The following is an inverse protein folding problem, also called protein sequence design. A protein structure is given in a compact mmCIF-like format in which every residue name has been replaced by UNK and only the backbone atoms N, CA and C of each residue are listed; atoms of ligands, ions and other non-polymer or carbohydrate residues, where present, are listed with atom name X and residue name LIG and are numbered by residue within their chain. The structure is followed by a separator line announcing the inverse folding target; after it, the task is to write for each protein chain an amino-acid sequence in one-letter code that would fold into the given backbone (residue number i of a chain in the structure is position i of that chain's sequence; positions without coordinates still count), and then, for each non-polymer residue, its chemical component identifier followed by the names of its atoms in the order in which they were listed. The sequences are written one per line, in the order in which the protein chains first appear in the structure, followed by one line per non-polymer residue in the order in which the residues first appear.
data_IF_655925017206
#
_entry.id   IF_655925017206
#
_cell.length_a   1.000
_cell.length_b   1.000
_cell.length_c   1.000
_cell.angle_alpha   90.00
_cell.angle_beta   90.00
_cell.angle_gamma   90.00
#
_symmetry.space_group_name_H-M   'P 1'
#
loop_
_entity.id
_entity.type
_entity.pdbx_description
1 polymer ?
#
# COMPACT_ATOMS: atom_id res chain seq x y z
N UNK A 1 6.54 -4.77 20.86
CA UNK A 1 6.76 -3.34 19.87
C UNK A 1 7.82 -3.79 18.42
N UNK A 2 7.95 -4.99 18.06
CA UNK A 2 8.91 -5.52 17.03
C UNK A 2 8.86 -6.20 15.59
N UNK A 3 7.52 -6.19 15.13
CA UNK A 3 7.26 -6.94 13.76
C UNK A 3 7.22 -5.15 12.83
N UNK A 4 6.61 -4.42 12.94
CA UNK A 4 6.99 -3.73 12.51
C UNK A 4 7.63 -3.03 11.01
N UNK A 5 8.88 -3.19 11.70
CA UNK A 5 10.24 -3.00 10.90
C UNK A 5 10.27 -4.09 9.93
N UNK A 6 9.38 -5.22 9.63
CA UNK A 6 9.69 -5.99 9.42
C UNK A 6 8.75 -6.80 7.92
N UNK A 7 8.01 -6.15 8.43
CA UNK A 7 6.54 -5.50 7.69
C UNK A 7 6.94 -4.13 6.54
N UNK A 8 7.70 -4.34 5.49
CA UNK A 8 7.97 -3.22 4.68
C UNK A 8 6.93 -4.33 3.12
N UNK A 9 6.58 -2.94 2.34
CA UNK A 9 6.45 -3.88 1.47
C UNK A 9 6.62 -2.36 0.21
N UNK A 10 6.52 -2.66 -0.56
CA UNK A 10 6.29 -1.59 -2.22
C UNK A 10 4.86 -1.47 -2.60
N UNK A 11 4.16 -0.46 -2.92
CA UNK A 11 3.41 -0.42 -3.65
C UNK A 11 2.94 0.82 -4.68
N UNK A 12 2.10 0.77 -5.44
CA UNK A 12 2.47 2.04 -6.85
C UNK A 12 0.85 2.84 -6.84
N UNK A 13 0.87 3.72 -6.97
CA UNK A 13 -0.22 4.71 -6.67
C UNK A 13 -0.19 5.53 -7.89
N UNK A 14 -1.25 5.46 -9.03
CA UNK A 14 -0.71 6.81 -10.18
C UNK A 14 -1.00 8.26 -9.87
N UNK A 15 -0.15 9.04 -10.56
CA UNK A 15 0.32 9.73 -10.63
C UNK A 15 -0.58 10.93 -10.21
N UNK A 16 -1.72 11.27 -11.17
CA UNK A 16 -3.04 11.49 -11.53
C UNK A 16 -4.01 11.65 -10.17
N UNK A 17 -3.99 10.23 -9.17
CA UNK A 17 -4.75 10.20 -7.86
C UNK A 17 -3.98 11.28 -6.53
N UNK A 18 -2.75 11.38 -6.93
CA UNK A 18 -2.24 12.25 -5.66
C UNK A 18 -1.89 13.58 -5.90
N UNK A 19 -2.52 14.22 -7.41
CA UNK A 19 -3.09 15.50 -7.59
C UNK A 19 -4.35 16.02 -7.67
N UNK A 20 -5.36 15.14 -7.10
CA UNK A 20 -6.44 15.84 -6.52
C UNK A 20 -6.73 15.86 -5.35
N UNK A 21 -7.48 16.84 -5.29
CA UNK A 21 -7.79 17.52 -3.54
C UNK A 21 -9.03 16.43 -3.18
N UNK A 22 -7.82 16.37 -1.97
CA UNK A 22 -8.90 15.75 -0.60
C UNK A 22 -9.04 13.86 -0.99
N UNK A 23 -8.11 13.26 -1.77
CA UNK A 23 -8.29 11.77 -1.86
C UNK A 23 -8.60 11.38 -0.32
N UNK A 24 -9.60 11.01 0.17
CA UNK A 24 -9.71 10.39 1.63
C UNK A 24 -9.48 8.86 2.06
N UNK A 25 -9.37 8.16 0.47
CA UNK A 25 -8.77 6.68 0.73
C UNK A 25 -7.66 7.02 0.59
N UNK A 26 -6.50 7.42 -0.05
CA UNK A 26 -5.33 7.65 -0.03
C UNK A 26 -5.24 8.62 1.73
N UNK A 27 -5.74 8.78 2.07
CA UNK A 27 -5.53 9.75 3.33
C UNK A 27 -5.36 8.41 4.35
N UNK A 28 -6.64 7.71 4.23
CA UNK A 28 -6.84 6.68 5.05
C UNK A 28 -5.89 5.11 5.13
N UNK A 29 -5.07 5.52 3.80
CA UNK A 29 -3.89 4.60 3.56
C UNK A 29 -2.48 5.29 4.00
N UNK A 30 -2.39 6.50 3.79
CA UNK A 30 -0.95 7.29 4.14
C UNK A 30 -0.60 6.99 5.81
N UNK A 31 -2.23 6.88 6.55
CA UNK A 31 -2.61 6.88 7.99
C UNK A 31 -1.98 5.79 8.61
N UNK A 32 -2.04 4.59 7.59
CA UNK A 32 -1.78 3.26 7.81
C UNK A 32 -0.36 2.70 7.56
N UNK A 33 0.47 3.78 6.94
CA UNK A 33 1.58 3.96 6.66
C UNK A 33 2.75 4.55 6.70
N UNK A 34 4.13 3.98 7.36
CA UNK A 34 5.27 4.83 6.71
C UNK A 34 6.02 4.67 5.73
N UNK A 35 6.20 6.15 5.50
CA UNK A 35 6.34 6.00 3.85
C UNK A 35 8.34 6.09 3.92
N UNK A 36 8.53 5.37 3.29
CA UNK A 36 10.12 5.29 3.63
C UNK A 36 11.26 5.77 2.56
N UNK A 37 10.25 5.57 1.14
CA UNK A 37 10.42 6.33 0.17
C UNK A 37 9.71 6.09 -0.99
N UNK A 38 9.38 7.27 -1.75
CA UNK A 38 9.13 7.45 -2.88
C UNK A 38 9.31 7.77 -4.14
N UNK A 39 9.07 7.16 -5.03
CA UNK A 39 10.07 7.33 -6.62
C UNK A 39 8.90 7.06 -7.16
N UNK A 40 8.99 8.86 -8.63
CA UNK A 40 8.06 8.31 -9.86
C UNK A 40 8.46 8.29 -10.92
N UNK A 41 7.88 6.59 -11.68
CA UNK A 41 8.16 5.99 -12.62
C UNK A 41 8.11 6.57 -14.01
N UNK A 42 8.46 7.12 -14.78
CA UNK A 42 8.34 7.83 -15.88
C UNK A 42 7.31 7.13 -16.34
N UNK A 43 8.12 5.83 -17.13
CA UNK A 43 7.52 4.95 -17.89
C UNK A 43 6.21 4.15 -17.24
N UNK A 44 5.53 4.24 -16.07
CA UNK A 44 4.56 3.68 -15.88
C UNK A 44 3.34 4.68 -15.09
N UNK A 45 3.74 6.12 -15.60
CA UNK A 45 3.44 7.00 -14.68
C UNK A 45 2.42 6.89 -13.20
N UNK A 46 3.53 6.33 -12.48
CA UNK A 46 2.99 6.03 -10.82
C UNK A 46 4.13 6.52 -9.83
N UNK A 47 3.69 6.82 -8.67
CA UNK A 47 4.63 7.38 -7.79
C UNK A 47 4.60 5.73 -7.09
N UNK A 48 5.94 4.69 -7.06
CA UNK A 48 6.35 3.62 -6.17
C UNK A 48 6.63 4.56 -4.93
N UNK A 49 6.15 3.50 -3.93
CA UNK A 49 6.66 3.96 -2.39
C UNK A 49 6.61 2.95 -1.81
N UNK A 50 7.74 2.73 -0.84
CA UNK A 50 8.19 1.84 -0.25
C UNK A 50 7.96 2.41 1.48
N UNK A 51 7.46 0.87 1.85
CA UNK A 51 6.74 2.03 3.03
C UNK A 51 6.62 0.43 4.13
N UNK A 52 6.53 0.88 5.43
CA UNK A 52 6.55 -0.35 6.38
C UNK A 52 4.36 0.11 7.26
N UNK A 53 4.14 -1.28 6.99
CA UNK A 53 2.64 -1.37 7.33
C UNK A 53 2.39 -2.42 8.02
N UNK A 54 1.25 -2.42 8.67
CA UNK A 54 0.62 -3.68 9.54
C UNK A 54 0.10 -4.36 8.79
N UNK A 55 -0.52 -3.53 7.71
CA UNK A 55 -1.27 -4.22 6.45
C UNK A 55 -0.48 -5.48 5.91
N UNK A 56 1.04 -5.56 5.92
CA UNK A 56 2.49 -5.82 5.08
C UNK A 56 2.16 -7.10 5.78
N UNK A 57 2.57 -8.38 5.16
CA UNK A 57 2.89 -9.29 6.33
C UNK A 57 4.55 -9.35 6.76
N UNK A 58 5.02 -10.22 8.01
CA UNK A 58 6.42 -10.13 7.90
C UNK A 58 7.14 -10.99 7.01
N UNK A 59 8.11 -10.20 6.20
CA UNK A 59 9.40 -9.90 5.18
C UNK A 59 9.94 -10.99 6.08
N UNK A 60 10.39 -12.36 5.53
CA UNK A 60 11.09 -12.97 5.93
C UNK A 60 12.99 -12.55 6.19
N UNK A 61 13.85 -13.26 6.37
CA UNK A 61 15.27 -12.74 6.05
C UNK A 61 16.03 -13.31 5.12
N UNK A 62 16.78 -12.49 4.51
CA UNK A 62 17.21 -11.99 2.77
C UNK A 62 16.50 -12.12 1.35
N UNK A 63 14.80 -12.03 2.33
CA UNK A 63 14.21 -12.06 1.01
C UNK A 63 13.95 -10.59 0.51
N UNK A 64 13.27 -10.39 -0.97
CA UNK A 64 13.45 -8.91 -1.71
C UNK A 64 12.22 -8.15 -1.05
N UNK A 65 12.41 -6.90 -1.18
CA UNK A 65 10.68 -6.26 -0.42
C UNK A 65 9.73 -6.37 -1.62
N UNK A 66 8.47 -7.23 -0.68
CA UNK A 66 7.59 -7.72 -1.50
C UNK A 66 6.97 -6.64 -1.92
N UNK A 67 5.90 -6.76 -2.75
CA UNK A 67 4.96 -5.80 -3.88
C UNK A 67 3.78 -6.45 -3.48
N UNK A 68 2.95 -5.47 -3.25
CA UNK A 68 1.25 -5.11 -3.08
C UNK A 68 0.64 -4.42 -3.87
N UNK A 69 -0.41 -5.15 -4.26
CA UNK A 69 -1.50 -4.60 -4.92
C UNK A 69 -2.57 -4.08 -3.40
N UNK A 70 -2.60 -2.48 -3.68
CA UNK A 70 -3.91 -1.76 -2.49
C UNK A 70 -5.03 -1.78 -2.84
N UNK A 71 -6.11 -1.88 -2.40
CA UNK A 71 -7.39 -1.88 -2.38
C UNK A 71 -8.06 -1.09 -1.51
N UNK A 72 -8.80 0.39 -1.73
CA UNK A 72 -10.05 0.63 -1.25
C UNK A 72 -11.52 -0.49 -1.05
N UNK A 73 -12.20 -0.54 0.11
CA UNK A 73 -13.23 -1.09 -0.03
C UNK A 73 -14.38 -0.27 0.86
N UNK A 74 -15.09 0.05 0.40
CA UNK A 74 -16.22 0.83 1.07
C UNK A 74 -17.54 -0.27 1.70
N UNK A 75 -16.94 -0.06 2.82
CA UNK A 75 -18.03 -1.11 3.93
C UNK A 75 -19.36 -0.78 4.52
N UNK A 76 -20.34 -0.77 4.20
CA UNK A 76 -21.36 -0.57 5.27
C UNK A 76 -21.72 -0.82 6.06
N UNK A 77 -21.56 -0.11 7.45
CA UNK A 77 -22.00 -0.53 8.79
C UNK A 77 -23.69 -0.02 8.57
N UNK A 78 -24.03 -0.95 9.95
CA UNK A 78 -25.46 -0.95 10.42
C UNK A 78 -26.35 0.35 10.65
N UNK A 79 -25.14 1.44 11.19
CA UNK A 79 -25.56 2.75 11.38
C UNK A 79 -25.66 3.89 10.18
N UNK A 80 -25.36 3.26 8.92
CA UNK A 80 -25.45 3.88 7.75
C UNK A 80 -24.31 4.68 7.36
N UNK A 81 -23.09 4.43 8.26
CA UNK A 81 -21.84 4.96 8.26
C UNK A 81 -20.95 4.50 6.71
N UNK A 82 -20.25 5.18 6.15
CA UNK A 82 -19.23 4.11 5.15
C UNK A 82 -17.82 4.41 6.12
N UNK A 83 -17.57 3.24 6.15
CA UNK A 83 -16.26 2.68 6.28
C UNK A 83 -15.71 2.33 5.42
N UNK A 84 -14.03 2.46 5.51
CA UNK A 84 -13.00 2.29 4.32
C UNK A 84 -12.18 1.32 4.70
N UNK A 85 -12.57 0.38 4.45
CA UNK A 85 -11.46 -1.16 4.92
C UNK A 85 -10.20 -0.93 3.54
N UNK A 86 -8.77 -0.65 3.77
CA UNK A 86 -7.83 -0.94 2.65
C UNK A 86 -6.79 -2.40 3.02
N UNK A 87 -6.98 -3.51 1.95
CA UNK A 87 -6.94 -4.19 1.77
C UNK A 87 -5.67 -4.62 1.38
N UNK A 88 -4.63 -5.29 1.97
CA UNK A 88 -3.12 -5.42 0.53
C UNK A 88 -3.07 -6.77 0.49
N UNK A 89 -3.03 -6.73 -0.96
CA UNK A 89 -3.04 -8.06 -2.00
C UNK A 89 -1.44 -8.39 -2.32
N UNK A 90 -0.66 -9.24 -1.80
CA UNK A 90 0.64 -9.42 -2.19
C UNK A 90 0.70 -9.38 -3.96
N UNK A 91 1.51 -8.91 -4.95
CA UNK A 91 1.41 -9.67 -6.17
C UNK A 91 2.99 -10.47 -6.07
N UNK A 92 2.62 -12.11 -6.07
CA UNK A 92 3.92 -13.13 -6.31
C UNK A 92 4.05 -13.23 -8.02
N UNK A 93 4.95 -12.76 -8.07
CA UNK A 93 6.10 -12.74 -9.39
C UNK A 93 5.87 -14.16 -9.37
N UNK A 94 5.19 -14.94 -10.55
CA UNK A 94 5.76 -16.23 -10.83
C UNK A 94 6.73 -15.69 -11.61
N UNK A 95 8.11 -16.59 -10.69
CA UNK A 95 9.09 -16.87 -11.60
C UNK A 95 8.97 -17.84 -12.57
N UNK A 96 8.85 -17.56 -13.92
CA UNK A 96 8.69 -18.24 -15.18
C UNK A 96 9.91 -19.31 -14.84
N UNK A 97 10.01 -20.16 -15.16
CA UNK A 97 11.43 -21.48 -14.86
C UNK A 97 11.99 -21.23 -16.77
#
# INVERSE_FOLDING_TARGET
MSDLINRIGKFNIQRDLIRGDNNEDLLKLFAKTIIMRAEYKYTKDVIEYTALSPLFRVREAAETIPEYRLECKSVYSDDGNVDIEIIAEEIRQRLNA
#
